data_IF_631962888569
#
_entry.id   IF_631962888569
#
_cell.length_a   1.000
_cell.length_b   1.000
_cell.length_c   1.000
_cell.angle_alpha   90.00
_cell.angle_beta   90.00
_cell.angle_gamma   90.00
#
_symmetry.space_group_name_H-M   'P 1'
#
loop_
_entity.id
_entity.type
_entity.pdbx_description
1 polymer ?
#
# COMPACT_ATOMS: atom_id res chain seq x y z
N UNK A 1 -21.83 1.83 -6.02
CA UNK A 1 -20.55 0.75 -6.79
C UNK A 1 -19.18 1.07 -6.80
N UNK A 2 -18.10 0.41 -6.46
CA UNK A 2 -16.81 0.59 -7.09
C UNK A 2 -16.21 0.93 -5.79
N UNK A 3 -16.52 0.06 -4.56
CA UNK A 3 -16.29 0.25 -3.53
C UNK A 3 -16.05 1.37 -2.53
N UNK A 4 -17.03 2.57 -3.32
CA UNK A 4 -16.86 3.88 -3.01
C UNK A 4 -17.61 4.24 -1.76
N UNK A 5 -17.12 4.96 -0.76
CA UNK A 5 -18.36 5.20 0.00
C UNK A 5 -17.86 6.76 0.95
N UNK A 6 -18.94 7.72 1.35
CA UNK A 6 -19.19 8.59 2.00
C UNK A 6 -19.66 8.54 3.26
N UNK A 7 -19.82 9.07 4.23
CA UNK A 7 -20.38 9.25 5.33
C UNK A 7 -21.76 9.80 5.03
N UNK A 8 -23.02 9.62 5.36
CA UNK A 8 -24.57 9.59 4.85
C UNK A 8 -24.55 11.27 5.71
N UNK A 9 -24.27 11.41 6.51
CA UNK A 9 -24.50 12.36 7.47
C UNK A 9 -23.29 13.26 7.85
N UNK A 10 -22.74 13.73 7.20
CA UNK A 10 -21.32 14.68 6.95
C UNK A 10 -20.69 14.51 6.30
N UNK A 11 -19.82 15.89 6.03
CA UNK A 11 -18.80 15.66 5.10
C UNK A 11 -17.38 15.30 5.97
N UNK A 12 -17.62 14.12 4.68
CA UNK A 12 -15.77 13.69 5.47
C UNK A 12 -14.59 14.20 5.20
N UNK A 13 -13.97 14.82 5.85
CA UNK A 13 -13.01 15.82 6.29
C UNK A 13 -11.57 15.45 5.19
N UNK A 14 -11.57 13.96 5.22
CA UNK A 14 -10.54 13.27 4.20
C UNK A 14 -10.76 12.33 3.58
N UNK A 15 -10.32 12.36 2.46
CA UNK A 15 -10.79 11.31 0.96
C UNK A 15 -9.29 10.25 0.73
N UNK A 16 -9.54 9.51 0.91
CA UNK A 16 -8.60 8.10 1.23
C UNK A 16 -9.05 7.41 -0.40
N UNK A 17 -7.72 7.06 -1.22
CA UNK A 17 -7.48 5.85 -2.25
C UNK A 17 -7.03 4.85 -1.44
N UNK A 18 -7.97 3.87 -1.46
CA UNK A 18 -6.77 2.50 -0.86
C UNK A 18 -7.03 1.37 -2.08
N UNK A 19 -5.18 1.57 -2.25
CA UNK A 19 -4.76 0.94 -3.72
C UNK A 19 -4.17 -0.56 -3.07
N UNK A 20 -4.72 -1.54 -3.70
CA UNK A 20 -4.27 -3.20 -3.31
C UNK A 20 -4.03 -3.48 -5.16
N UNK A 21 -2.24 -3.87 -4.56
CA UNK A 21 -1.96 -4.89 -5.75
C UNK A 21 -2.26 -6.06 -5.41
N UNK A 22 -2.79 -6.67 -6.60
CA UNK A 22 -3.06 -7.93 -6.62
C UNK A 22 -2.88 -9.17 -7.77
N UNK A 23 -3.06 -10.26 -7.51
CA UNK A 23 -2.59 -11.37 -8.28
C UNK A 23 -3.40 -13.04 -7.79
N UNK A 24 -4.74 -13.53 -8.09
CA UNK A 24 -4.77 -14.56 -7.90
C UNK A 24 -5.00 -15.04 -6.33
N UNK A 25 -5.42 -14.16 -5.29
CA UNK A 25 -5.76 -14.48 -4.02
C UNK A 25 -6.32 -14.16 -3.51
N UNK A 26 -7.74 -14.64 -3.90
CA UNK A 26 -8.69 -14.59 -3.55
C UNK A 26 -9.06 -14.83 -2.22
N UNK A 27 -8.96 -15.68 -1.70
CA UNK A 27 -9.35 -15.94 -0.12
C UNK A 27 -8.95 -14.27 0.51
N UNK A 28 -7.54 -13.84 0.11
CA UNK A 28 -7.18 -13.15 1.28
C UNK A 28 -7.86 -11.76 0.87
N UNK A 29 -8.22 -11.37 -0.79
CA UNK A 29 -9.54 -10.06 -1.12
C UNK A 29 -10.57 -10.62 -0.30
N UNK A 30 -11.43 -11.82 -0.31
CA UNK A 30 -12.43 -11.69 0.63
C UNK A 30 -12.43 -11.10 1.94
N UNK A 31 -11.49 -11.68 2.50
CA UNK A 31 -11.23 -11.36 4.13
C UNK A 31 -11.30 -10.01 4.48
N UNK A 32 -10.03 -9.67 3.16
CA UNK A 32 -9.98 -7.80 3.12
C UNK A 32 -11.13 -7.42 3.53
N UNK A 33 -12.18 -7.41 2.42
CA UNK A 33 -12.92 -6.79 2.13
C UNK A 33 -14.30 -6.45 3.00
N UNK A 34 -14.19 -8.01 3.71
CA UNK A 34 -14.87 -7.87 4.87
C UNK A 34 -14.50 -7.39 6.12
N UNK A 35 -13.24 -7.13 6.71
CA UNK A 35 -12.82 -6.33 7.70
C UNK A 35 -12.62 -5.15 7.36
N UNK A 36 -11.99 -4.23 6.44
CA UNK A 36 -11.58 -3.26 5.98
C UNK A 36 -13.18 -2.04 5.35
N UNK A 37 -13.98 -2.99 4.86
CA UNK A 37 -15.15 -2.05 4.99
C UNK A 37 -15.54 -1.04 6.43
N UNK A 38 -16.37 -2.13 7.10
CA UNK A 38 -16.56 -1.54 7.98
C UNK A 38 -15.67 -0.77 9.09
N UNK A 39 -14.35 -1.44 9.05
CA UNK A 39 -13.31 -0.30 9.59
C UNK A 39 -13.12 0.99 8.96
N UNK A 40 -12.73 1.28 7.92
CA UNK A 40 -12.87 2.49 6.97
C UNK A 40 -14.46 3.83 7.12
N UNK A 41 -15.60 2.89 7.26
CA UNK A 41 -16.92 3.52 7.38
C UNK A 41 -16.85 4.16 8.94
N UNK A 42 -16.34 2.96 9.69
CA UNK A 42 -16.17 3.83 11.07
C UNK A 42 -15.25 5.23 11.61
N UNK A 43 -14.56 5.08 10.38
CA UNK A 43 -13.69 6.60 10.55
C UNK A 43 -14.15 7.51 10.15
N UNK A 44 -15.37 7.22 9.24
CA UNK A 44 -15.96 8.71 8.44
C UNK A 44 -15.68 9.46 7.33
N UNK A 45 -14.92 8.45 6.53
CA UNK A 45 -13.82 8.90 5.58
C UNK A 45 -14.62 8.63 4.24
N UNK A 46 -14.09 9.44 3.46
CA UNK A 46 -14.93 9.51 2.07
C UNK A 46 -13.48 8.47 1.38
N UNK A 47 -14.25 7.60 0.35
CA UNK A 47 -13.05 6.40 0.53
C UNK A 47 -13.21 5.98 -0.62
N UNK A 48 -12.40 5.21 -1.56
CA UNK A 48 -12.49 4.23 -2.54
C UNK A 48 -11.30 3.30 -2.62
N UNK A 49 -11.96 2.03 -2.55
CA UNK A 49 -11.14 0.69 -2.78
C UNK A 49 -10.73 0.34 -4.01
N UNK A 50 -9.65 0.53 -4.80
CA UNK A 50 -8.59 -0.09 -5.75
C UNK A 50 -8.18 -1.23 -6.05
N UNK A 51 -8.12 -1.96 -6.78
CA UNK A 51 -7.89 -3.47 -6.59
C UNK A 51 -7.01 -3.25 -8.21
N UNK A 52 -5.71 -3.10 -8.23
CA UNK A 52 -5.00 -3.64 -9.49
C UNK A 52 -4.26 -5.06 -9.74
N UNK A 53 -5.21 -5.59 -10.55
CA UNK A 53 -4.52 -6.76 -10.96
C UNK A 53 -3.95 -6.62 -12.21
N UNK A 54 -2.70 -7.59 -11.68
CA UNK A 54 -1.67 -8.00 -12.86
C UNK A 54 -2.17 -9.41 -13.62
N UNK A 55 -2.24 -9.37 -14.54
CA UNK A 55 -2.46 -10.52 -15.49
C UNK A 55 -0.97 -10.87 -16.02
N UNK A 56 -1.48 -12.94 -17.03
CA UNK A 56 -0.33 -12.79 -17.29
C UNK A 56 0.71 -13.83 -16.60
N UNK A 57 1.46 -14.76 -16.84
CA UNK A 57 2.12 -15.24 -16.30
C UNK A 57 4.03 -15.29 -15.39
N UNK A 58 4.19 -13.82 -15.62
CA UNK A 58 5.26 -12.92 -15.44
C UNK A 58 5.45 -12.58 -14.07
N UNK A 59 6.75 -12.17 -13.39
CA UNK A 59 6.68 -12.08 -12.02
C UNK A 59 5.71 -11.43 -11.26
N UNK A 60 5.19 -11.34 -10.22
CA UNK A 60 4.50 -10.50 -9.57
C UNK A 60 5.35 -9.01 -9.44
N UNK A 61 4.45 -7.70 -10.03
CA UNK A 61 5.61 -6.54 -9.30
C UNK A 61 4.47 -5.22 -8.92
N UNK A 62 4.61 -5.91 -7.58
CA UNK A 62 4.02 -5.12 -6.44
C UNK A 62 4.51 -3.48 -6.59
N UNK A 63 5.31 -3.21 -6.59
CA UNK A 63 5.56 -1.58 -6.74
C UNK A 63 4.93 -0.79 -7.99
N UNK A 64 5.19 -1.91 -9.28
CA UNK A 64 4.84 -1.24 -10.44
C UNK A 64 3.00 -0.80 -10.23
N UNK A 65 2.67 -2.09 -9.98
CA UNK A 65 1.01 -2.12 -9.68
C UNK A 65 0.38 -0.85 -8.58
N UNK A 66 1.24 -0.82 -7.92
CA UNK A 66 0.80 0.41 -7.35
C UNK A 66 1.14 1.70 -7.47
N UNK A 67 1.96 1.69 -8.66
CA UNK A 67 2.10 3.36 -9.53
C UNK A 67 0.62 3.42 -10.20
N UNK A 68 0.60 2.00 -10.91
CA UNK A 68 -0.56 2.03 -12.03
C UNK A 68 -1.86 2.28 -11.19
N UNK A 69 -2.17 1.96 -9.91
CA UNK A 69 -3.20 1.75 -8.82
C UNK A 69 -3.33 3.83 -8.55
N UNK A 70 -1.96 4.89 -8.28
CA UNK A 70 -1.88 5.89 -8.11
C UNK A 70 -2.54 6.44 -9.51
N UNK A 71 -1.95 6.51 -10.38
CA UNK A 71 -2.12 7.13 -12.02
C UNK A 71 -3.72 6.58 -12.50
N UNK A 72 -4.35 5.73 -11.87
CA UNK A 72 -5.48 5.53 -12.57
C UNK A 72 -6.46 5.96 -11.22
N UNK A 73 -6.40 5.80 -10.19
CA UNK A 73 -7.29 6.75 -8.90
C UNK A 73 -7.07 7.80 -9.26
N UNK A 74 -5.90 8.81 -9.25
CA UNK A 74 -5.97 10.12 -9.25
C UNK A 74 -6.85 10.52 -10.53
N UNK A 75 -7.76 9.94 -11.58
CA UNK A 75 -8.44 10.30 -12.51
C UNK A 75 -9.45 10.46 -11.90
N UNK A 76 -10.26 10.13 -10.94
CA UNK A 76 -11.13 10.11 -10.28
C UNK A 76 -11.95 11.12 -9.26
N UNK A 77 -11.14 11.16 -8.63
CA UNK A 77 -10.79 12.65 -7.56
C UNK A 77 -9.50 12.82 -6.79
N UNK A 78 -9.45 14.31 -6.63
CA UNK A 78 -8.59 14.85 -5.99
C UNK A 78 -8.19 14.34 -4.42
N UNK A 79 -7.45 13.17 -4.39
CA UNK A 79 -7.40 12.65 -3.04
C UNK A 79 -6.25 13.08 -2.16
N UNK A 80 -7.03 13.19 -0.97
CA UNK A 80 -5.92 13.27 0.12
C UNK A 80 -4.78 12.74 0.58
N UNK A 81 -5.57 11.41 0.12
CA UNK A 81 -4.20 10.25 0.80
C UNK A 81 -4.33 9.02 -0.08
N UNK A 82 -3.10 8.79 -0.59
CA UNK A 82 -2.85 7.48 -1.09
C UNK A 82 -2.54 6.35 -0.17
N UNK A 83 -3.60 5.34 0.46
CA UNK A 83 -2.96 4.65 1.81
C UNK A 83 -2.95 3.24 0.14
N UNK A 84 -1.54 2.75 0.67
CA UNK A 84 -1.19 1.52 -0.08
C UNK A 84 -0.71 0.61 0.90
N UNK A 85 -1.79 -0.78 0.23
CA UNK A 85 -2.10 -1.72 1.00
C UNK A 85 -2.13 -3.04 0.72
N UNK A 86 -2.00 -3.89 1.56
CA UNK A 86 -1.05 -5.32 1.49
C UNK A 86 -2.65 -5.84 1.07
N UNK A 87 -2.79 -6.49 0.36
CA UNK A 87 -4.20 -8.03 0.46
C UNK A 87 -4.41 -8.89 1.61
N UNK A 88 -3.50 -9.24 1.88
CA UNK A 88 -2.96 -10.21 2.57
C UNK A 88 -3.35 -9.42 4.71
N UNK A 89 -2.88 -8.51 4.66
CA UNK A 89 -3.18 -7.89 5.61
C UNK A 89 -4.71 -6.91 6.51
N UNK A 90 -5.21 -7.23 8.01
CA UNK A 90 -5.93 -6.74 8.00
C UNK A 90 -5.43 -5.50 9.70
N UNK A 91 -5.60 -4.14 9.54
CA UNK A 91 -5.85 -3.89 11.36
C UNK A 91 -6.77 -4.23 12.23
N UNK A 92 -6.23 -4.67 13.41
CA UNK A 92 -6.71 -4.72 14.85
C UNK A 92 -7.41 -3.86 15.50
N UNK A 93 -7.17 -1.96 15.48
CA UNK A 93 -7.75 -1.40 15.86
C UNK A 93 -7.96 0.50 15.05
N UNK A 94 -9.43 0.06 14.96
CA UNK A 94 -10.03 1.52 14.37
C UNK A 94 -9.22 2.80 15.07
N UNK A 95 -8.75 3.21 15.96
CA UNK A 95 -7.94 3.97 15.96
C UNK A 95 -6.64 4.39 15.21
N UNK A 96 -6.42 3.70 14.39
CA UNK A 96 -5.36 3.80 13.19
C UNK A 96 -5.98 4.19 11.85
N UNK A 97 -5.96 5.42 12.04
CA UNK A 97 -6.66 6.28 10.78
C UNK A 97 -5.93 5.91 8.99
N UNK A 98 -6.52 5.85 8.77
CA UNK A 98 -6.25 5.59 7.26
C UNK A 98 -6.45 6.71 6.37
N UNK A 99 -5.58 8.09 7.33
CA UNK A 99 -5.16 8.97 6.86
C UNK A 99 -3.45 9.53 6.60
N UNK A 100 -3.04 10.18 5.39
CA UNK A 100 -2.24 10.90 5.33
C UNK A 100 -2.06 11.58 7.01
N UNK A 101 -0.29 11.23 7.21
CA UNK A 101 0.33 12.40 8.14
C UNK A 101 0.75 13.85 6.83
N UNK A 102 0.62 14.60 7.19
CA UNK A 102 0.75 15.91 6.81
C UNK A 102 2.13 16.38 6.18
N UNK A 103 2.71 15.87 7.34
CA UNK A 103 4.04 16.03 6.82
C UNK A 103 5.39 15.47 6.06
N UNK A 104 5.37 13.85 7.21
CA UNK A 104 5.84 12.71 6.02
C UNK A 104 4.88 11.63 5.35
N UNK A 105 5.69 10.83 4.64
CA UNK A 105 5.30 9.33 4.24
C UNK A 105 4.77 8.25 6.06
N UNK A 106 3.44 8.06 5.98
CA UNK A 106 3.32 7.41 7.23
C UNK A 106 3.25 5.78 7.21
N UNK A 107 4.05 5.46 7.91
CA UNK A 107 4.21 3.64 8.25
C UNK A 107 2.74 3.05 8.85
N UNK A 108 1.75 2.63 8.37
CA UNK A 108 0.78 2.31 9.43
C UNK A 108 0.76 0.87 10.08
N UNK A 109 1.37 0.27 8.95
CA UNK A 109 1.63 -1.99 9.69
C UNK A 109 2.80 -1.46 10.60
N UNK A 110 2.84 -0.27 11.32
CA UNK A 110 4.13 -0.40 12.53
C UNK A 110 4.14 -1.58 12.89
N UNK A 111 3.47 -2.75 13.79
CA UNK A 111 3.25 -3.56 14.67
C UNK A 111 2.70 -4.87 14.14
N UNK A 112 3.68 -6.35 13.44
CA UNK A 112 2.69 -7.09 12.48
C UNK A 112 2.18 -8.10 13.54
N UNK A 113 2.00 -8.90 13.63
CA UNK A 113 1.89 -10.48 14.53
C UNK A 113 2.88 -11.44 13.68
N UNK A 114 2.84 -11.44 12.70
CA UNK A 114 4.14 -12.59 12.21
C UNK A 114 5.53 -11.95 12.50
N UNK A 115 5.53 -10.76 13.18
CA UNK A 115 6.99 -10.26 13.48
C UNK A 115 6.75 -9.64 15.25
N UNK A 116 5.91 -10.44 15.67
CA UNK A 116 5.08 -10.54 17.48
C UNK A 116 4.81 -8.72 17.72
N UNK A 117 4.86 -8.10 16.81
CA UNK A 117 4.17 -6.83 17.11
C UNK A 117 5.25 -6.22 16.92
N UNK A 118 6.29 -6.56 16.79
CA UNK A 118 8.14 -5.76 16.78
C UNK A 118 8.44 -5.37 15.30
N UNK A 119 8.83 -3.84 15.34
CA UNK A 119 9.24 -3.54 13.86
C UNK A 119 10.64 -3.70 13.69
N UNK A 120 10.41 -4.80 12.58
CA UNK A 120 11.97 -5.64 12.21
C UNK A 120 13.10 -4.94 12.25
N UNK A 121 12.97 -3.53 11.69
CA UNK A 121 14.37 -2.77 11.66
C UNK A 121 13.82 -1.31 11.15
N UNK A 122 15.04 -0.10 11.33
CA UNK A 122 14.19 1.28 11.77
C UNK A 122 13.53 1.25 10.34
N UNK A 123 14.45 1.06 9.23
CA UNK A 123 14.20 1.16 7.73
C UNK A 123 12.58 0.51 7.23
N UNK A 124 12.21 -0.36 8.08
CA UNK A 124 11.11 -1.13 7.27
C UNK A 124 9.75 -0.17 7.24
N UNK A 125 9.37 -0.29 5.67
CA UNK A 125 8.47 -0.09 5.31
C UNK A 125 7.22 -0.64 4.67
N UNK A 126 7.22 -1.51 4.46
CA UNK A 126 6.68 -2.84 4.24
C UNK A 126 4.98 -2.94 4.74
N UNK A 127 4.28 -3.99 4.58
CA UNK A 127 2.95 -3.83 4.97
C UNK A 127 1.81 -2.93 3.92
N UNK A 128 1.04 -1.86 5.13
CA UNK A 128 0.83 -0.93 4.88
C UNK A 128 1.20 0.58 5.38
N UNK A 129 0.66 1.67 3.68
CA UNK A 129 1.33 2.67 4.12
C UNK A 129 0.97 3.75 3.59
N UNK A 130 0.87 5.69 3.84
CA UNK A 130 -0.17 6.69 3.68
C UNK A 130 1.07 7.52 3.33
N UNK A 131 0.61 8.00 1.86
CA UNK A 131 1.19 9.11 1.36
C UNK A 131 0.17 10.08 0.83
N UNK A 132 0.63 11.33 0.79
CA UNK A 132 -0.49 11.86 0.14
C UNK A 132 0.43 12.06 -1.57
N UNK A 133 -0.44 12.22 -2.53
CA UNK A 133 -0.07 12.48 -4.10
C UNK A 133 1.21 13.20 -4.09
N UNK A 134 1.34 14.90 -3.19
CA UNK A 134 2.44 15.26 -3.14
C UNK A 134 4.08 14.00 -3.03
N UNK A 135 3.64 13.97 -1.57
CA UNK A 135 4.70 13.10 -1.09
C UNK A 135 4.94 11.66 -1.95
N UNK A 136 4.51 11.17 -2.60
CA UNK A 136 4.25 9.95 -3.76
C UNK A 136 5.06 10.75 -4.95
N UNK A 137 4.67 11.95 -5.53
CA UNK A 137 5.27 12.39 -6.81
C UNK A 137 6.57 13.30 -6.20
N UNK A 138 7.09 13.90 -5.41
CA UNK A 138 8.06 14.14 -4.76
C UNK A 138 9.49 12.86 -5.01
N UNK A 139 9.00 11.79 -4.31
CA UNK A 139 9.67 10.56 -4.29
C UNK A 139 9.81 10.07 -6.16
N UNK A 140 9.60 10.21 -6.84
CA UNK A 140 9.23 9.75 -8.32
C UNK A 140 8.35 8.51 -7.83
N UNK A 141 7.06 8.56 -7.14
CA UNK A 141 6.42 7.10 -6.99
C UNK A 141 7.38 5.76 -6.43
N UNK A 142 7.29 4.51 -6.50
CA UNK A 142 7.88 3.47 -6.24
C UNK A 142 8.70 2.93 -7.59
N UNK A 143 9.74 1.89 -7.33
CA UNK A 143 10.22 1.22 -8.22
C UNK A 143 9.40 0.47 -9.23
N UNK A 144 9.69 0.59 -10.55
CA UNK A 144 8.93 -0.09 -11.27
C UNK A 144 9.60 -1.89 -11.65
N UNK A 145 10.99 -2.04 -11.44
CA UNK A 145 11.97 -2.78 -11.87
C UNK A 145 12.12 -4.22 -11.05
N UNK A 146 10.67 -3.96 -10.12
CA UNK A 146 11.57 -5.42 -8.98
C UNK A 146 10.18 -6.53 -9.04
N UNK A 147 10.73 -7.42 -10.20
CA UNK A 147 9.99 -8.41 -10.57
C UNK A 147 10.41 -9.91 -9.83
N UNK A 148 9.46 -9.76 -8.58
CA UNK A 148 9.26 -10.96 -7.31
C UNK A 148 10.22 -10.52 -6.47
N UNK A 149 11.60 -9.94 -6.99
CA UNK A 149 12.44 -9.43 -5.63
C UNK A 149 12.18 -8.96 -4.77
N UNK A 150 12.72 -9.18 -3.48
CA UNK A 150 12.10 -8.78 -2.15
C UNK A 150 13.34 -7.67 -2.08
N UNK A 151 12.74 -6.51 -1.27
CA UNK A 151 13.29 -5.29 -1.11
C UNK A 151 13.21 -4.47 -2.05
N UNK A 152 11.77 -4.44 -3.03
CA UNK A 152 11.61 -2.38 -3.13
C UNK A 152 10.59 -2.02 -1.76
N UNK A 153 10.55 -2.24 -0.33
CA UNK A 153 10.24 -2.08 0.26
C UNK A 153 11.01 -1.05 1.21
N UNK A 154 12.24 -1.53 0.89
CA UNK A 154 13.96 -0.95 1.23
C UNK A 154 14.12 0.14 0.32
N UNK A 155 14.14 0.21 -1.40
CA UNK A 155 14.00 0.95 -2.24
C UNK A 155 13.29 2.18 -2.12
N UNK A 156 12.13 1.72 -1.67
CA UNK A 156 11.27 3.16 -0.99
C UNK A 156 11.42 3.80 -0.01
N UNK A 157 12.16 3.04 1.05
CA UNK A 157 12.18 3.86 2.28
C UNK A 157 13.55 4.75 2.01
N UNK A 158 14.29 4.27 1.65
CA UNK A 158 15.27 4.55 0.32
C UNK A 158 15.07 5.88 0.12
N UNK A 159 14.03 6.13 -1.18
CA UNK A 159 13.61 7.13 -1.78
C UNK A 159 12.75 8.11 -1.07
N UNK A 160 12.28 8.39 -0.02
CA UNK A 160 11.45 8.82 0.95
C UNK A 160 12.84 9.74 1.86
N UNK A 161 13.70 8.67 1.88
CA UNK A 161 15.23 9.72 2.68
C UNK A 161 16.09 10.56 1.01
N UNK A 162 16.03 10.06 0.37
CA UNK A 162 16.49 10.60 -0.55
C UNK A 162 15.67 12.25 -1.20
N UNK A 163 14.32 12.12 -0.71
CA UNK A 163 13.52 13.11 -1.21
C UNK A 163 13.38 14.43 -0.25
N UNK A 164 14.48 14.36 1.16
CA UNK A 164 14.62 14.78 2.13
C UNK A 164 13.23 14.82 3.16
N UNK A 165 12.40 13.63 3.08
CA UNK A 165 11.51 12.82 3.63
C UNK A 165 11.71 12.29 4.65
N UNK A 166 11.13 12.01 5.85
CA UNK A 166 10.87 10.93 7.17
C UNK A 166 9.83 10.51 6.67
N UNK A 167 10.47 8.83 7.80
CA UNK A 167 8.92 8.03 7.63
C UNK A 167 8.52 7.86 9.28
N UNK A 168 7.46 8.65 9.45
CA UNK A 168 6.72 8.39 10.52
C UNK A 168 5.75 6.98 10.84
N UNK A 169 5.55 6.95 11.76
CA UNK A 169 5.14 5.56 12.19
C UNK A 169 3.68 5.51 12.94
N UNK A 170 2.78 5.17 13.02
CA UNK A 170 1.54 5.11 13.57
C UNK A 170 2.02 4.42 15.14
N UNK A 171 1.42 4.84 16.48
CA UNK A 171 2.29 4.12 17.58
C UNK A 171 1.80 2.77 17.69
N UNK A 172 2.54 1.88 18.20
CA UNK A 172 2.65 0.54 17.86
C UNK A 172 1.44 -0.13 18.38
N UNK A 173 0.69 0.24 19.17
CA UNK A 173 -0.31 -0.26 20.27
C UNK A 173 -1.66 0.34 19.14
N UNK A 174 -1.55 1.23 18.36
CA UNK A 174 -2.45 1.65 17.47
C UNK A 174 -2.21 0.28 15.94
N UNK A 175 -0.98 1.00 15.52
CA UNK A 175 -0.47 0.27 14.36
C UNK A 175 -0.43 -1.33 14.24
N UNK A 176 -1.18 -2.20 15.02
CA UNK A 176 -1.48 -3.62 15.01
C UNK A 176 -1.82 -4.12 13.58
N UNK A 177 -1.30 -4.99 13.17
CA UNK A 177 -1.90 -5.90 11.86
C UNK A 177 -1.86 -7.36 12.29
N UNK A 178 -2.87 -7.92 11.74
CA UNK A 178 -2.68 -9.21 11.53
C UNK A 178 -2.86 -9.79 9.94
N UNK A 179 -1.36 -10.47 9.73
CA UNK A 179 -1.20 -10.75 8.25
C UNK A 179 -1.73 -12.65 8.09
N UNK A 180 -2.82 -12.58 7.41
CA UNK A 180 -3.84 -13.80 7.24
C UNK A 180 -2.31 -15.00 6.42
N UNK A 181 -3.30 -15.87 7.07
CA UNK A 181 -2.15 -17.62 6.73
C UNK A 181 -0.58 -17.76 7.33
N UNK A 182 -0.31 -16.50 7.92
CA UNK A 182 1.11 -16.50 8.27
C UNK A 182 1.10 -17.90 9.61
N UNK A 183 1.81 -18.98 8.63
CA UNK A 183 2.03 -19.98 9.82
C UNK A 183 3.92 -20.16 10.13
N UNK A 184 3.56 -20.02 11.82
CA UNK A 184 4.83 -19.80 12.40
C UNK A 184 5.61 -21.26 12.24
N UNK A 185 4.82 -22.22 11.86
CA UNK A 185 6.11 -23.44 11.70
C UNK A 185 6.63 -23.63 10.53
N UNK A 186 5.91 -22.81 9.22
CA UNK A 186 6.78 -23.11 8.10
C UNK A 186 7.72 -21.57 7.62
N UNK A 187 7.20 -20.67 8.29
CA UNK A 187 8.02 -19.69 8.29
C UNK A 187 9.03 -19.98 8.85
N UNK A 188 10.56 -19.96 8.38
CA UNK A 188 11.55 -20.21 9.58
C UNK A 188 12.03 -18.43 10.35
N UNK A 189 12.28 -18.69 11.37
CA UNK A 189 12.49 -17.44 11.81
C UNK A 189 14.16 -16.81 11.54
N UNK A 190 14.41 -16.71 10.15
CA UNK A 190 15.40 -15.88 9.59
C UNK A 190 14.91 -14.61 10.47
N UNK A 191 16.29 -14.40 10.83
CA UNK A 191 16.22 -13.36 12.07
C UNK A 191 15.78 -11.86 11.26
N UNK A 192 14.74 -11.47 11.48
CA UNK A 192 13.87 -9.96 10.67
C UNK A 192 14.97 -8.47 10.30
N UNK A 193 16.10 -9.23 9.28
CA UNK A 193 17.51 -8.40 9.61
C UNK A 193 17.06 -7.92 7.39
N UNK A 194 17.42 -6.45 7.59
CA UNK A 194 17.66 -5.78 6.26
C UNK A 194 18.35 -6.57 5.23
N UNK A 195 18.02 -7.10 3.98
CA UNK A 195 18.18 -7.98 3.24
C UNK A 195 19.64 -7.17 2.49
N UNK A 196 21.01 -7.89 1.52
CA UNK A 196 21.72 -6.74 1.27
C UNK A 196 21.11 -6.46 0.23
N UNK A 197 20.55 -5.22 -0.25
CA UNK A 197 20.33 -4.73 -1.33
C UNK A 197 20.80 -4.81 -2.64
N UNK A 198 20.31 -5.44 -3.82
CA UNK A 198 21.24 -5.97 -4.75
C UNK A 198 21.15 -4.83 -6.22
N UNK A 199 20.01 -3.37 -5.52
CA UNK A 199 19.64 -2.30 -6.26
C UNK A 199 20.70 -1.08 -5.55
N UNK A 200 20.86 -0.49 -6.55
CA UNK A 200 21.15 0.74 -6.53
C UNK A 200 20.65 2.56 -6.12
N UNK A 201 19.51 2.56 -5.25
CA UNK A 201 17.95 3.37 -5.30
C UNK A 201 18.92 4.47 -5.36
N UNK A 202 20.44 5.21 -5.03
CA UNK A 202 20.82 6.22 -5.21
C UNK A 202 20.52 6.56 -6.64
N UNK A 203 21.23 5.82 -7.54
CA UNK A 203 21.37 5.97 -8.92
C UNK A 203 20.06 5.69 -9.94
N UNK A 204 19.44 4.90 -9.58
CA UNK A 204 18.18 4.39 -10.10
C UNK A 204 16.84 5.66 -9.91
N UNK A 205 16.60 5.79 -8.44
CA UNK A 205 15.13 6.43 -8.35
C UNK A 205 14.93 7.66 -9.30
N UNK A 206 15.41 8.73 -9.85
CA UNK A 206 14.82 9.60 -11.00
C UNK A 206 14.90 9.31 -11.79
N UNK A 207 15.25 7.88 -12.39
CA UNK A 207 15.28 7.26 -13.39
C UNK A 207 14.29 6.48 -13.67
N UNK A 208 13.85 5.75 -12.57
CA UNK A 208 12.90 4.43 -12.26
C UNK A 208 11.79 5.12 -11.43
N UNK A 209 10.19 5.35 -11.95
CA UNK A 209 9.64 5.31 -10.90
C UNK A 209 8.19 6.22 -12.00
N UNK A 210 7.41 6.82 -11.88
CA UNK A 210 5.90 7.38 -12.28
C UNK A 210 6.36 7.75 -13.18
N UNK A 211 8.04 8.48 -13.58
CA UNK A 211 8.38 8.68 -14.69
C UNK A 211 8.11 8.05 -15.59
N UNK A 212 8.64 6.76 -15.57
CA UNK A 212 9.00 5.78 -16.90
C UNK A 212 7.48 4.71 -16.29
N UNK A 213 6.57 5.15 -16.04
CA UNK A 213 5.88 3.73 -15.85
C UNK A 213 4.98 3.34 -16.97
N UNK A 214 5.29 2.43 -17.49
CA UNK A 214 4.74 1.77 -19.17
C UNK A 214 3.40 0.74 -18.28
N UNK A 215 2.41 0.71 -19.05
CA UNK A 215 1.76 -0.29 -18.57
C UNK A 215 0.46 -0.02 -19.76
N UNK A 216 -0.05 -1.31 -20.17
CA UNK A 216 -1.23 -1.32 -20.99
C UNK A 216 -2.88 -1.50 -19.74
N UNK A 217 -3.40 -0.67 -20.28
CA UNK A 217 -5.19 -0.86 -19.22
C UNK A 217 -6.32 -1.71 -20.12
N UNK A 218 -6.47 -2.94 -19.68
CA UNK A 218 -6.91 -3.92 -20.45
C UNK A 218 -8.85 -3.46 -20.07
N UNK A 219 -8.52 -3.78 -18.50
CA UNK A 219 -10.13 -3.64 -18.00
C UNK A 219 -10.43 -2.71 -17.18
N UNK A 220 -11.35 -1.55 -16.57
CA UNK A 220 -11.97 -1.15 -15.63
C UNK A 220 -13.26 -1.63 -15.08
N UNK A 221 -13.52 -2.13 -14.19
CA UNK A 221 -14.83 -2.80 -13.69
C UNK A 221 -14.98 -1.88 -11.95
N UNK A 222 -16.18 -1.30 -11.89
CA UNK A 222 -16.44 -1.30 -10.94
C UNK A 222 -17.55 -2.38 -10.09
N UNK A 223 -16.85 -2.77 -9.37
CA UNK A 223 -17.96 -4.08 -8.31
C UNK A 223 -18.39 -3.29 -6.67
N UNK A 224 -19.50 -4.10 -6.41
CA UNK A 224 -19.80 -3.51 -5.42
C UNK A 224 -19.30 -2.74 -4.43
N UNK A 225 -17.83 -3.78 -4.18
CA UNK A 225 -17.13 -3.37 -2.49
C UNK A 225 -15.53 -2.56 -3.85
N UNK A 226 -15.16 -2.80 -4.68
CA UNK A 226 -13.87 -2.59 -5.39
C UNK A 226 -14.32 -2.00 -7.18
N UNK A 227 -13.40 -0.93 -7.13
CA UNK A 227 -13.05 -0.71 -8.72
C UNK A 227 -11.98 -1.68 -8.74
N UNK A 228 -12.09 -2.77 -9.85
CA UNK A 228 -10.94 -3.81 -10.40
C UNK A 228 -9.94 -3.06 -11.08
N UNK A 229 -8.96 -2.80 -11.67
CA UNK A 229 -8.21 -1.99 -12.44
C UNK A 229 -7.32 -3.24 -13.21
N UNK A 230 -7.26 -3.85 -14.46
CA UNK A 230 -6.90 -5.04 -14.84
C UNK A 230 -5.68 -4.52 -15.83
N UNK A 231 -4.46 -4.90 -15.22
CA UNK A 231 -3.07 -4.13 -16.64
C UNK A 231 -2.43 -5.44 -16.85
N UNK A 232 -1.46 -5.02 -18.04
CA UNK A 232 -0.40 -5.87 -18.57
C UNK A 232 0.93 -4.93 -18.64
#
# INVERSE_FOLDING_TARGET
>A
PGGHYRPPHCFARYKSAILVAYRNQEKYLRHLLYYIHPFLQRQQLSYTIYLIQQVGTDSFNRAKLLNVGVREAMKDEEWDCLVLHDVDMVPENDYNLYICDEYYPKHMASAMDKFQYTLPYKSFFGGVSALTPEHYMKMNGFPNTYWGDGGENDDIATRIHLAGMKIVRTSPHLGRYRVMDYNEETEMPEPWRRPPSRHNTRKTWKADGMNTLQFRLLSRTKHPLYTKITVD
#
